data_IF_210816339364
#
_entry.id   IF_210816339364
#
_cell.length_a   1.000
_cell.length_b   1.000
_cell.length_c   1.000
_cell.angle_alpha   90.00
_cell.angle_beta   90.00
_cell.angle_gamma   90.00
#
_symmetry.space_group_name_H-M   'P 1'
#
loop_
_entity.id
_entity.type
_entity.pdbx_description
1 polymer ?
#
# COMPACT_ATOMS: atom_id res chain seq x y z
N UNK A 1 -18.44 20.83 -20.58
CA UNK A 1 -17.81 20.13 -19.85
C UNK A 1 -16.00 19.97 -20.34
N UNK A 2 -15.26 20.81 -19.54
CA UNK A 2 -13.98 21.65 -20.22
C UNK A 2 -13.07 20.20 -19.45
N UNK A 3 -12.86 19.30 -20.62
CA UNK A 3 -12.15 18.17 -21.03
C UNK A 3 -10.94 18.04 -19.93
N UNK A 4 -10.72 17.34 -18.16
CA UNK A 4 -9.04 17.63 -18.01
C UNK A 4 -8.46 16.65 -17.83
N UNK A 5 -7.25 16.74 -18.15
CA UNK A 5 -6.45 16.20 -18.04
C UNK A 5 -5.24 15.86 -16.72
N UNK A 6 -5.00 15.23 -16.52
CA UNK A 6 -4.23 14.15 -15.97
C UNK A 6 -2.61 13.52 -16.51
N UNK A 7 -1.50 13.94 -16.16
CA UNK A 7 -0.38 13.37 -16.46
C UNK A 7 0.25 12.63 -15.41
N UNK A 8 -0.56 11.31 -15.07
CA UNK A 8 0.13 10.42 -14.10
C UNK A 8 1.06 9.16 -14.22
N UNK A 9 2.23 9.33 -13.10
CA UNK A 9 3.52 8.87 -13.05
C UNK A 9 3.39 7.82 -11.93
N UNK A 10 3.56 6.87 -12.38
CA UNK A 10 3.53 6.02 -11.08
C UNK A 10 4.17 4.37 -11.13
N UNK A 11 4.22 3.67 -9.97
CA UNK A 11 4.37 2.45 -9.72
C UNK A 11 3.16 1.43 -10.53
N UNK A 12 3.23 0.33 -11.57
CA UNK A 12 2.80 -0.44 -11.74
C UNK A 12 2.87 -1.21 -10.20
N UNK A 13 1.86 -1.69 -9.48
CA UNK A 13 1.63 -2.64 -8.20
C UNK A 13 0.34 -2.73 -8.60
N UNK A 14 0.18 -4.18 -8.19
CA UNK A 14 -1.52 -4.59 -7.63
C UNK A 14 -2.06 -4.41 -8.29
N UNK A 15 -2.58 -4.01 -9.48
CA UNK A 15 -3.24 -3.09 -10.28
C UNK A 15 -3.48 -1.66 -9.50
N UNK A 16 -3.16 -0.92 -9.00
CA UNK A 16 -3.65 -0.03 -8.39
C UNK A 16 -3.41 1.57 -9.16
N UNK A 17 -2.73 1.17 -9.58
CA UNK A 17 -1.98 2.33 -10.61
C UNK A 17 -3.33 1.82 -11.87
N UNK A 18 -4.00 1.05 -12.04
CA UNK A 18 -5.03 0.91 -13.18
C UNK A 18 -6.52 0.99 -12.19
N UNK A 19 -6.40 1.28 -11.01
CA UNK A 19 -7.59 1.50 -10.49
C UNK A 19 -7.71 3.05 -9.99
N UNK A 20 -6.34 3.85 -9.67
CA UNK A 20 -6.51 5.24 -10.02
C UNK A 20 -6.76 5.82 -11.27
N UNK A 21 -6.13 5.17 -12.34
CA UNK A 21 -6.83 5.90 -14.01
C UNK A 21 -8.44 5.31 -13.31
N UNK A 22 -8.91 4.33 -13.61
CA UNK A 22 -10.20 4.28 -13.67
C UNK A 22 -11.23 5.04 -13.01
N UNK A 23 -10.39 5.37 -11.59
CA UNK A 23 -11.02 6.52 -10.71
C UNK A 23 -11.05 7.89 -11.47
N UNK A 24 -9.67 8.26 -11.91
CA UNK A 24 -9.83 9.59 -12.63
C UNK A 24 -10.63 9.72 -13.62
N UNK A 25 -10.62 8.76 -14.70
CA UNK A 25 -11.74 8.65 -15.85
C UNK A 25 -13.03 8.93 -15.28
N UNK A 26 -13.52 7.83 -14.04
CA UNK A 26 -14.68 8.09 -13.43
C UNK A 26 -14.99 9.52 -12.77
N UNK A 27 -14.05 10.23 -12.10
CA UNK A 27 -14.46 11.29 -11.93
C UNK A 27 -13.99 13.01 -12.98
N UNK A 28 -13.97 12.44 -14.95
CA UNK A 28 -14.24 12.98 -15.83
C UNK A 28 -12.61 13.46 -16.36
N UNK A 29 -11.52 12.78 -16.02
CA UNK A 29 -10.47 13.27 -16.53
C UNK A 29 -9.98 12.58 -17.24
N UNK A 30 -8.88 12.71 -18.64
CA UNK A 30 -8.47 12.02 -19.33
C UNK A 30 -6.82 11.61 -18.39
N UNK A 31 -6.38 10.22 -18.81
CA UNK A 31 -5.38 10.41 -17.87
C UNK A 31 -4.32 9.37 -19.06
N UNK A 32 -3.34 10.58 -18.95
CA UNK A 32 -1.81 9.62 -19.76
C UNK A 32 -0.47 9.27 -18.67
N UNK A 33 -0.60 7.64 -18.74
CA UNK A 33 -0.43 7.10 -17.60
C UNK A 33 1.31 6.60 -18.22
N UNK A 34 1.95 6.84 -17.26
CA UNK A 34 3.80 6.48 -17.36
C UNK A 34 4.03 5.77 -15.93
N UNK A 35 5.03 4.79 -16.11
CA UNK A 35 5.71 4.00 -15.16
C UNK A 35 6.58 5.44 -14.22
N UNK A 36 6.79 4.46 -13.00
CA UNK A 36 8.17 5.85 -12.64
C UNK A 36 9.59 5.14 -12.76
N UNK A 37 9.70 4.51 -13.40
CA UNK A 37 10.93 3.96 -13.95
C UNK A 37 10.68 3.38 -15.38
N UNK A 38 12.16 2.88 -15.93
CA UNK A 38 12.07 2.80 -17.46
C UNK A 38 11.85 1.26 -17.81
N UNK A 39 11.69 0.30 -16.31
CA UNK A 39 11.37 -0.82 -16.93
C UNK A 39 11.14 -1.85 -15.40
N UNK A 40 10.16 -2.60 -15.62
CA UNK A 40 9.98 -3.63 -14.59
C UNK A 40 10.42 -5.12 -14.89
N UNK A 41 11.71 -5.11 -15.06
CA UNK A 41 12.72 -6.26 -14.96
C UNK A 41 13.14 -6.51 -13.79
N UNK A 42 13.42 -7.01 -12.59
CA UNK A 42 13.85 -7.17 -11.29
C UNK A 42 15.50 -6.81 -11.45
N UNK A 43 15.74 -6.99 -12.61
CA UNK A 43 17.78 -7.05 -12.49
C UNK A 43 17.67 -4.85 -12.46
N UNK A 44 16.85 -4.59 -13.65
CA UNK A 44 17.01 -2.93 -13.53
C UNK A 44 16.16 -2.46 -12.06
N UNK A 45 15.77 -2.73 -11.35
CA UNK A 45 14.95 -2.50 -9.87
C UNK A 45 16.21 -2.62 -9.32
N UNK A 46 16.89 -4.06 -9.02
CA UNK A 46 18.23 -3.82 -8.07
C UNK A 46 19.22 -2.98 -8.37
N UNK A 47 19.23 -2.73 -9.77
CA UNK A 47 20.07 -2.00 -10.46
C UNK A 47 19.94 0.12 -9.84
N UNK A 48 18.74 0.40 -10.14
CA UNK A 48 18.38 1.31 -9.82
C UNK A 48 18.70 1.81 -7.87
N UNK A 49 18.61 0.41 -7.51
CA UNK A 49 18.58 0.51 -6.07
C UNK A 49 20.32 1.00 -5.53
N UNK A 50 20.96 -0.04 -6.03
CA UNK A 50 21.93 -0.69 -5.69
C UNK A 50 23.78 0.37 -6.66
N UNK A 51 23.12 0.55 -7.63
CA UNK A 51 23.84 2.10 -8.50
C UNK A 51 23.29 2.92 -9.18
N UNK A 52 22.73 3.57 -8.82
CA UNK A 52 21.70 3.94 -9.77
C UNK A 52 22.25 5.21 -11.03
N UNK A 53 23.52 5.76 -10.53
CA UNK A 53 24.81 6.20 -11.94
C UNK A 53 24.77 5.63 -12.47
N UNK A 54 24.65 4.12 -13.01
CA UNK A 54 25.04 3.52 -14.34
C UNK A 54 23.70 3.36 -15.01
N UNK A 55 22.19 3.53 -14.47
CA UNK A 55 21.24 3.68 -15.56
C UNK A 55 20.72 5.09 -15.53
N UNK A 56 21.88 5.75 -15.30
CA UNK A 56 21.40 8.00 -15.41
C UNK A 56 20.96 7.74 -17.06
N UNK A 57 21.95 7.43 -17.77
CA UNK A 57 21.61 7.85 -19.67
C UNK A 57 20.35 6.50 -19.90
N UNK A 58 19.99 5.52 -19.45
CA UNK A 58 18.51 4.82 -19.51
C UNK A 58 17.55 5.78 -18.30
N UNK A 59 17.05 6.24 -17.50
CA UNK A 59 16.57 7.52 -16.78
C UNK A 59 16.44 8.13 -17.88
N UNK A 60 17.38 8.92 -18.55
CA UNK A 60 17.40 10.25 -19.14
C UNK A 60 16.49 9.90 -20.68
N UNK A 61 16.89 8.76 -20.98
CA UNK A 61 16.30 8.24 -22.44
C UNK A 61 14.49 8.15 -22.22
N UNK A 62 14.28 7.24 -21.26
CA UNK A 62 13.15 7.24 -20.74
C UNK A 62 12.58 8.29 -20.53
N UNK A 63 13.13 9.20 -19.71
CA UNK A 63 12.21 10.58 -19.36
C UNK A 63 11.89 11.68 -20.62
N UNK A 64 13.39 11.91 -21.36
CA UNK A 64 12.55 12.12 -22.95
C UNK A 64 11.86 11.87 -23.81
N UNK A 65 11.47 10.69 -23.88
CA UNK A 65 10.50 9.57 -24.31
C UNK A 65 9.08 10.40 -23.29
N UNK A 66 9.44 10.68 -22.59
CA UNK A 66 7.91 10.95 -21.65
C UNK A 66 7.75 12.68 -22.27
N UNK A 67 8.86 13.40 -22.46
CA UNK A 67 8.39 14.98 -22.53
C UNK A 67 8.00 14.56 -24.26
N UNK A 68 8.71 13.91 -25.13
CA UNK A 68 8.08 13.47 -26.78
C UNK A 68 7.02 13.42 -26.62
N UNK A 69 6.65 12.62 -26.07
CA UNK A 69 5.00 11.95 -26.03
C UNK A 69 4.26 12.97 -25.56
N UNK A 70 4.49 13.48 -24.48
CA UNK A 70 3.57 14.55 -23.61
C UNK A 70 3.63 16.09 -24.59
N UNK A 71 4.60 16.13 -25.19
CA UNK A 71 4.57 17.44 -26.39
C UNK A 71 3.10 17.95 -26.57
N UNK A 72 2.90 19.24 -26.77
CA UNK A 72 1.42 20.10 -27.46
C UNK A 72 0.22 19.73 -26.46
N UNK A 73 0.86 18.92 -25.46
CA UNK A 73 -0.27 18.70 -24.23
C UNK A 73 -0.16 19.17 -23.56
N UNK A 74 -1.63 20.00 -22.70
CA UNK A 74 -1.73 20.47 -21.64
C UNK A 74 -2.37 19.84 -20.40
N UNK A 75 -1.76 19.90 -19.22
CA UNK A 75 -2.58 19.22 -18.36
C UNK A 75 -2.85 20.21 -17.32
N UNK A 76 -3.93 19.72 -16.55
CA UNK A 76 -4.56 20.33 -15.18
C UNK A 76 -3.66 19.77 -13.83
N UNK A 77 -3.10 18.96 -14.09
CA UNK A 77 -2.35 17.86 -12.86
C UNK A 77 -1.55 16.91 -13.40
N UNK A 78 -0.87 16.82 -12.93
CA UNK A 78 0.58 16.33 -13.19
C UNK A 78 0.66 15.37 -11.26
N UNK A 79 0.39 14.30 -11.63
CA UNK A 79 0.05 13.61 -10.23
C UNK A 79 0.94 12.14 -10.80
N UNK A 80 1.93 12.63 -9.41
CA UNK A 80 3.40 11.51 -9.20
C UNK A 80 3.27 10.88 -7.92
N UNK A 81 3.69 9.49 -7.91
CA UNK A 81 3.12 8.99 -6.94
C UNK A 81 5.00 8.07 -6.84
N UNK A 82 5.62 7.69 -5.53
CA UNK A 82 6.92 7.82 -5.06
C UNK A 82 8.46 8.40 -5.88
N UNK A 83 8.08 8.87 -6.96
CA UNK A 83 9.11 9.65 -8.10
C UNK A 83 10.83 8.99 -7.75
N UNK A 84 10.27 7.63 -7.95
CA UNK A 84 11.67 6.71 -7.31
C UNK A 84 12.91 7.08 -8.20
N UNK A 85 13.31 7.60 -9.51
CA UNK A 85 13.92 8.01 -10.72
C UNK A 85 14.60 9.00 -10.94
N UNK A 86 13.15 10.33 -10.94
CA UNK A 86 13.01 10.99 -11.17
C UNK A 86 14.00 12.27 -10.59
N UNK A 87 14.76 12.97 -11.00
CA UNK A 87 15.71 14.06 -10.15
C UNK A 87 14.79 15.61 -10.19
N UNK A 88 15.64 16.44 -9.59
CA UNK A 88 14.80 17.75 -9.32
C UNK A 88 15.20 18.41 -10.44
N UNK A 89 16.13 18.31 -11.54
CA UNK A 89 16.19 18.97 -12.77
C UNK A 89 14.96 18.27 -14.03
N UNK A 90 14.48 16.97 -13.59
CA UNK A 90 13.43 16.63 -14.79
C UNK A 90 12.35 17.05 -14.30
N UNK A 91 12.12 17.19 -12.61
CA UNK A 91 10.64 18.09 -12.31
C UNK A 91 10.54 19.07 -12.76
N UNK A 92 11.56 19.68 -13.09
CA UNK A 92 11.77 21.27 -12.82
C UNK A 92 11.49 21.48 -14.70
N UNK A 93 12.07 20.67 -15.64
CA UNK A 93 11.67 20.26 -16.51
C UNK A 93 10.12 20.28 -16.97
N UNK A 94 9.21 19.02 -16.38
CA UNK A 94 8.04 18.92 -16.56
C UNK A 94 7.33 20.35 -16.12
N UNK A 95 7.48 20.92 -15.02
CA UNK A 95 7.26 22.16 -14.66
C UNK A 95 6.78 23.72 -15.63
N UNK A 96 8.25 23.40 -16.43
CA UNK A 96 9.15 24.48 -17.27
C UNK A 96 7.71 24.26 -18.25
N UNK A 97 7.32 22.74 -18.93
CA UNK A 97 6.60 22.95 -19.81
C UNK A 97 5.10 22.70 -19.74
N UNK A 98 4.85 22.20 -18.41
CA UNK A 98 3.43 22.26 -18.09
C UNK A 98 3.26 23.52 -16.98
N UNK A 99 3.19 24.80 -17.12
CA UNK A 99 3.25 25.87 -16.41
C UNK A 99 1.98 25.85 -15.78
N UNK A 100 0.58 25.41 -16.73
CA UNK A 100 -0.83 25.43 -15.86
C UNK A 100 -0.94 24.36 -15.14
N UNK A 101 0.04 23.29 -14.96
CA UNK A 101 -0.60 22.17 -14.39
C UNK A 101 -0.44 22.33 -12.62
N UNK A 102 -1.34 21.92 -12.22
CA UNK A 102 -0.73 21.82 -10.53
C UNK A 102 -0.36 20.38 -10.50
N UNK A 103 0.88 19.99 -9.59
CA UNK A 103 2.12 19.20 -9.38
C UNK A 103 1.81 19.01 -7.95
N UNK A 104 1.16 17.47 -7.87
CA UNK A 104 0.73 16.86 -6.63
C UNK A 104 1.77 15.79 -6.66
N UNK A 105 2.33 15.42 -5.30
CA UNK A 105 3.47 14.07 -5.29
C UNK A 105 2.45 13.48 -4.10
N UNK A 106 2.26 11.98 -4.12
CA UNK A 106 2.33 11.22 -3.20
C UNK A 106 3.17 10.44 -2.90
N UNK A 107 3.48 10.13 -1.87
CA UNK A 107 4.75 9.40 -1.41
C UNK A 107 4.22 7.91 -0.73
N UNK A 108 4.03 7.05 -1.41
CA UNK A 108 3.71 5.87 -1.46
C UNK A 108 4.22 4.96 -0.42
N UNK A 109 5.88 5.17 -0.68
CA UNK A 109 7.01 4.82 0.18
C UNK A 109 7.42 5.09 1.57
N UNK A 110 7.83 4.88 2.08
CA UNK A 110 8.67 5.23 3.57
C UNK A 110 9.91 6.16 2.81
N UNK A 111 10.26 7.47 3.43
CA UNK A 111 11.47 8.30 2.96
C UNK A 111 12.38 7.31 3.68
N UNK A 112 12.30 6.22 4.69
CA UNK A 112 13.32 5.43 5.28
C UNK A 112 14.01 4.77 4.18
N UNK A 113 12.76 4.07 3.29
CA UNK A 113 12.97 3.37 1.75
C UNK A 113 14.36 4.08 0.90
N UNK A 114 13.30 5.43 0.55
CA UNK A 114 13.40 6.17 -0.76
C UNK A 114 14.23 7.72 -0.15
N UNK A 115 15.16 7.49 0.40
CA UNK A 115 15.20 9.40 1.09
C UNK A 115 16.22 10.38 -0.16
N UNK A 116 16.02 9.90 -1.17
CA UNK A 116 16.76 10.59 -1.87
C UNK A 116 14.99 11.57 -2.54
N UNK A 117 14.24 11.33 -2.55
CA UNK A 117 12.84 11.54 -2.48
C UNK A 117 12.47 13.14 -1.83
N UNK A 118 13.29 13.09 -0.61
CA UNK A 118 13.06 14.63 0.36
C UNK A 118 13.47 15.27 -0.37
N UNK A 119 14.49 15.54 -1.57
CA UNK A 119 15.04 16.95 -2.10
C UNK A 119 13.84 16.83 -3.04
N UNK A 120 12.46 16.30 -4.03
CA UNK A 120 11.90 16.61 -4.65
C UNK A 120 10.47 16.65 -3.90
N UNK A 121 10.51 16.60 -2.17
CA UNK A 121 8.94 17.13 -1.88
C UNK A 121 9.18 18.84 -2.59
N UNK A 122 9.88 19.69 -2.04
CA UNK A 122 9.87 20.78 -2.28
C UNK A 122 9.30 21.73 -3.73
N UNK A 123 9.56 20.99 -4.72
CA UNK A 123 9.19 20.96 -5.97
C UNK A 123 7.95 21.24 -6.38
N UNK A 124 6.97 20.48 -5.23
CA UNK A 124 5.62 19.76 -5.80
C UNK A 124 4.42 21.57 -4.93
N UNK A 125 3.37 21.01 -5.74
CA UNK A 125 2.51 22.30 -5.53
C UNK A 125 2.00 21.77 -3.92
N UNK A 126 2.06 20.42 -3.76
CA UNK A 126 1.28 19.39 -2.69
C UNK A 126 2.03 18.30 -2.52
N UNK A 127 2.70 18.03 -1.68
CA UNK A 127 3.14 16.61 -1.04
C UNK A 127 2.41 15.91 -0.24
N UNK A 128 1.86 14.85 -0.45
CA UNK A 128 1.31 13.93 0.75
C UNK A 128 2.07 12.36 1.12
N UNK A 129 2.24 11.69 1.63
CA UNK A 129 2.78 10.65 2.40
C UNK A 129 1.69 9.98 3.44
N UNK A 130 1.55 8.72 2.90
CA UNK A 130 1.27 7.71 4.47
C UNK A 130 1.73 7.46 5.29
N UNK A 131 3.20 7.47 5.79
CA UNK A 131 3.68 7.57 6.36
C UNK A 131 3.49 8.59 7.48
N UNK A 132 3.03 8.47 8.47
CA UNK A 132 2.87 9.80 9.72
C UNK A 132 4.42 10.17 10.26
N UNK A 133 5.42 9.52 10.56
CA UNK A 133 6.45 9.67 10.73
C UNK A 133 7.33 10.83 10.09
N UNK A 134 6.61 10.31 8.66
CA UNK A 134 8.01 10.83 7.85
C UNK A 134 7.21 12.09 7.57
N UNK A 135 5.79 12.67 7.64
CA UNK A 135 5.20 13.82 7.84
C UNK A 135 5.66 15.16 9.37
N UNK A 136 5.74 14.09 10.16
CA UNK A 136 6.24 14.57 11.40
C UNK A 136 7.84 15.41 10.55
N UNK A 137 8.25 14.31 10.18
CA UNK A 137 9.92 14.73 10.02
C UNK A 137 10.28 16.06 8.69
N UNK A 138 9.28 16.18 7.76
CA UNK A 138 9.22 16.91 6.72
C UNK A 138 7.67 17.57 6.74
N UNK A 139 8.18 18.86 7.44
CA UNK A 139 7.13 19.87 7.37
C UNK A 139 6.30 20.21 6.06
N UNK A 140 6.75 20.01 4.78
CA UNK A 140 6.27 20.02 3.13
C UNK A 140 5.54 18.73 3.01
N UNK A 141 5.77 17.69 3.57
CA UNK A 141 4.42 17.06 3.67
C UNK A 141 3.53 16.98 4.72
N UNK A 142 2.02 16.12 3.48
CA UNK A 142 0.68 16.19 4.56
C UNK A 142 0.73 15.00 4.70
N UNK A 143 -0.09 14.41 6.07
CA UNK A 143 -0.80 13.11 6.39
C UNK A 143 -1.80 13.30 5.02
N UNK A 144 -2.11 11.80 4.54
CA UNK A 144 -2.78 11.00 3.77
C UNK A 144 -2.76 9.74 3.60
N UNK A 145 -3.65 9.28 4.20
CA UNK A 145 -3.39 8.19 4.37
C UNK A 145 -3.59 6.79 3.15
N UNK A 146 -2.99 5.67 3.22
CA UNK A 146 -3.59 4.65 1.88
C UNK A 146 -4.98 4.56 1.82
N UNK A 147 -5.14 3.80 0.51
CA UNK A 147 -7.14 4.02 0.47
C UNK A 147 -7.41 2.63 0.42
N UNK A 148 -9.16 2.25 0.36
CA UNK A 148 -9.48 0.32 -0.14
C UNK A 148 -9.76 1.07 -1.64
N UNK A 149 -10.11 -0.21 -2.74
CA UNK A 149 -10.81 0.23 -3.79
C UNK A 149 -12.02 -0.52 -3.63
N UNK A 150 -12.82 0.04 -4.58
CA UNK A 150 -14.24 -0.58 -4.29
C UNK A 150 -14.58 -1.75 -4.57
N UNK A 151 -13.61 -2.96 -5.24
CA UNK A 151 -13.60 -4.12 -4.81
C UNK A 151 -13.19 -4.61 -3.51
N UNK A 152 -12.96 -3.93 -2.76
CA UNK A 152 -12.82 -4.59 -1.11
C UNK A 152 -14.52 -4.11 -0.74
N UNK A 153 -14.97 -2.76 -0.81
CA UNK A 153 -15.96 -2.13 -0.46
C UNK A 153 -17.12 -3.42 -0.81
N UNK A 154 -17.00 -3.99 -2.04
CA UNK A 154 -18.21 -4.66 -2.82
C UNK A 154 -17.77 -6.37 -1.71
N UNK A 155 -16.65 -6.82 -1.32
CA UNK A 155 -16.65 -8.18 -0.40
C UNK A 155 -17.29 -7.55 1.09
N UNK A 156 -17.13 -6.12 1.65
CA UNK A 156 -17.44 -5.95 2.52
C UNK A 156 -19.29 -5.51 3.20
N UNK A 157 -19.49 -4.83 1.44
CA UNK A 157 -21.03 -5.12 1.72
C UNK A 157 -22.14 -6.24 0.79
N UNK A 158 -21.53 -7.47 0.41
CA UNK A 158 -22.00 -8.45 0.33
C UNK A 158 -23.13 -8.87 1.32
N UNK A 159 -24.19 -8.72 0.28
CA UNK A 159 -25.71 -9.29 1.32
C UNK A 159 -25.56 -10.95 1.15
N UNK A 160 -25.16 -11.37 0.42
CA UNK A 160 -24.66 -13.07 0.02
C UNK A 160 -23.59 -14.02 0.42
N UNK A 161 -22.86 -13.22 1.61
CA UNK A 161 -21.64 -13.53 1.76
C UNK A 161 -21.28 -15.19 1.95
N UNK A 162 -20.35 -15.36 1.43
CA UNK A 162 -19.56 -17.02 0.87
C UNK A 162 -19.63 -17.49 2.56
N UNK A 163 -19.95 -18.70 2.34
CA UNK A 163 -20.16 -19.36 3.51
C UNK A 163 -18.70 -19.75 3.94
N UNK A 164 -18.19 -19.27 5.32
CA UNK A 164 -17.07 -18.69 5.94
C UNK A 164 -16.12 -19.92 5.90
N UNK A 165 -15.35 -20.13 5.34
CA UNK A 165 -13.98 -21.81 5.25
C UNK A 165 -13.40 -20.89 6.62
N UNK A 166 -12.44 -20.08 6.66
CA UNK A 166 -11.42 -19.78 7.26
C UNK A 166 -11.60 -18.66 8.35
N UNK A 167 -11.39 -18.51 9.88
CA UNK A 167 -11.03 -17.39 11.01
C UNK A 167 -10.05 -16.78 10.57
N UNK A 168 -9.20 -17.33 10.26
CA UNK A 168 -7.98 -16.14 9.75
C UNK A 168 -7.76 -16.53 8.20
N UNK A 169 -7.32 -15.57 7.91
CA UNK A 169 -6.30 -15.62 6.76
C UNK A 169 -4.89 -14.71 6.80
N UNK A 170 -4.12 -15.16 6.19
CA UNK A 170 -2.51 -14.64 6.07
C UNK A 170 -1.78 -14.87 4.47
N UNK A 171 -1.71 -13.64 4.04
CA UNK A 171 -0.95 -13.94 2.21
C UNK A 171 0.36 -13.10 2.59
N UNK A 172 1.50 -13.41 2.74
CA UNK A 172 2.26 -12.52 2.96
C UNK A 172 4.04 -12.93 2.23
N UNK A 173 4.42 -11.73 1.95
CA UNK A 173 5.69 -12.73 1.82
C UNK A 173 6.82 -13.13 2.43
N UNK A 174 7.07 -14.10 2.21
CA UNK A 174 8.02 -14.87 3.65
C UNK A 174 9.45 -13.82 4.22
N UNK A 175 8.97 -12.81 5.05
CA UNK A 175 10.15 -12.32 5.85
C UNK A 175 10.48 -12.99 6.92
N UNK A 176 11.82 -12.90 7.60
CA UNK A 176 12.23 -13.50 8.56
C UNK A 176 11.47 -13.05 9.68
N UNK A 177 11.01 -11.75 10.15
CA UNK A 177 10.46 -11.48 11.10
C UNK A 177 8.67 -12.08 11.30
N UNK A 178 8.10 -11.95 9.89
CA UNK A 178 6.83 -13.08 10.14
C UNK A 178 7.02 -14.44 10.08
N UNK A 179 8.36 -15.35 9.42
CA UNK A 179 8.07 -16.54 9.41
C UNK A 179 8.03 -16.81 10.66
N UNK A 180 9.06 -15.99 11.87
CA UNK A 180 9.28 -16.58 13.06
C UNK A 180 7.73 -16.41 14.16
N UNK A 181 7.10 -15.58 13.57
CA UNK A 181 6.06 -14.96 14.09
C UNK A 181 4.65 -16.41 14.25
N UNK A 182 4.78 -16.33 12.74
CA UNK A 182 3.84 -17.24 12.30
C UNK A 182 4.06 -18.92 12.44
N UNK A 183 5.08 -19.26 12.70
CA UNK A 183 5.69 -20.36 12.91
C UNK A 183 5.30 -20.83 14.31
N UNK A 184 5.49 -20.11 15.35
CA UNK A 184 4.60 -20.43 16.56
C UNK A 184 3.01 -19.60 16.83
N UNK A 185 2.50 -18.83 16.21
CA UNK A 185 1.13 -18.19 16.28
C UNK A 185 0.05 -19.05 15.59
N UNK A 186 0.34 -19.48 14.71
CA UNK A 186 -0.85 -20.62 13.65
C UNK A 186 -0.73 -21.60 14.44
N UNK A 187 0.26 -22.45 14.58
CA UNK A 187 0.10 -23.51 15.15
C UNK A 187 -0.40 -23.52 16.16
N UNK A 188 -0.95 -22.64 17.22
CA UNK A 188 -1.18 -21.92 18.60
C UNK A 188 -2.76 -22.20 18.45
N UNK A 189 -2.96 -21.34 17.33
CA UNK A 189 -3.89 -20.93 17.57
C UNK A 189 -4.84 -22.35 16.47
N UNK A 190 -4.34 -23.12 15.77
CA UNK A 190 -5.49 -23.94 15.13
C UNK A 190 -5.12 -25.31 16.37
N UNK A 191 -4.59 -25.52 17.26
CA UNK A 191 -4.60 -26.59 18.08
C UNK A 191 -5.95 -25.95 19.29
N UNK A 192 -6.43 -24.77 18.93
CA UNK A 192 -7.59 -23.97 19.68
C UNK A 192 -8.95 -24.14 18.89
N UNK A 193 -8.78 -24.88 17.71
CA UNK A 193 -9.76 -25.24 16.53
C UNK A 193 -9.89 -24.01 15.22
N UNK A 194 -9.15 -23.33 15.55
CA UNK A 194 -9.25 -22.07 14.10
C UNK A 194 -8.98 -22.57 13.04
N UNK A 195 -9.74 -22.39 12.21
CA UNK A 195 -9.36 -22.85 10.84
C UNK A 195 -8.92 -21.51 9.81
N UNK A 196 -7.06 -21.62 10.01
CA UNK A 196 -6.14 -20.41 9.46
C UNK A 196 -6.06 -20.89 7.68
N UNK A 197 -6.32 -19.97 6.69
CA UNK A 197 -5.43 -19.87 5.62
C UNK A 197 -3.92 -19.11 5.42
N UNK A 198 -2.95 -19.84 5.92
CA UNK A 198 -1.90 -19.52 6.01
C UNK A 198 -1.15 -19.50 4.53
N UNK A 199 -0.92 -18.63 3.53
CA UNK A 199 -0.27 -18.54 1.92
C UNK A 199 1.07 -17.74 2.51
N UNK A 200 2.34 -18.14 2.88
CA UNK A 200 3.17 -17.47 2.71
C UNK A 200 4.51 -17.54 1.33
N UNK A 201 4.58 -16.72 0.70
CA UNK A 201 5.48 -16.66 -0.76
C UNK A 201 6.96 -15.81 -0.85
N UNK A 202 7.57 -16.27 -1.71
CA UNK A 202 8.87 -16.11 -2.38
C UNK A 202 9.50 -16.18 -2.82
N UNK A 203 10.35 -15.34 -3.85
CA UNK A 203 11.05 -16.36 -5.08
C UNK A 203 12.41 -17.57 -4.82
N UNK A 204 12.27 -18.53 -5.58
CA UNK A 204 12.94 -19.47 -5.35
C UNK A 204 14.31 -19.26 -4.55
N UNK A 205 15.32 -18.48 -5.40
CA UNK A 205 16.51 -17.92 -5.55
C UNK A 205 16.68 -17.36 -3.80
N UNK A 206 15.82 -16.00 -3.26
CA UNK A 206 15.24 -15.56 -2.20
C UNK A 206 15.39 -16.38 -0.70
N UNK A 207 14.61 -18.14 -1.13
CA UNK A 207 14.14 -18.89 -0.39
C UNK A 207 15.87 -19.51 0.05
N UNK A 208 16.17 -19.73 -1.18
CA UNK A 208 17.88 -20.39 -0.73
C UNK A 208 18.83 -19.70 -0.15
N UNK A 209 18.74 -18.68 -0.24
CA UNK A 209 19.68 -17.14 0.36
C UNK A 209 19.63 -17.34 1.88
N UNK A 210 17.85 -17.27 2.28
CA UNK A 210 17.65 -17.27 3.36
C UNK A 210 17.49 -18.52 4.21
N UNK A 211 17.53 -19.44 3.50
CA UNK A 211 17.57 -20.68 3.97
C UNK A 211 18.94 -21.35 5.01
N UNK A 212 20.35 -20.78 3.67
CA UNK A 212 21.52 -20.64 4.05
C UNK A 212 22.04 -19.40 4.77
N UNK A 213 21.62 -18.30 5.30
CA UNK A 213 22.04 -17.18 6.03
C UNK A 213 21.19 -16.29 6.73
N UNK A 214 19.86 -16.92 7.19
CA UNK A 214 18.86 -16.81 7.78
C UNK A 214 18.66 -17.92 9.26
N UNK A 215 18.48 -17.18 9.93
CA UNK A 215 18.48 -18.16 11.28
C UNK A 215 17.13 -18.19 11.33
N UNK A 216 16.44 -17.68 11.18
CA UNK A 216 15.15 -17.95 11.24
C UNK A 216 14.43 -18.70 10.16
N UNK A 217 15.19 -18.86 8.97
CA UNK A 217 14.49 -20.08 7.83
C UNK A 217 15.68 -21.28 7.44
N UNK A 218 16.56 -21.51 8.96
CA UNK A 218 17.39 -22.69 8.89
C UNK A 218 16.77 -23.69 9.21
N UNK A 219 15.41 -23.71 10.27
CA UNK A 219 14.64 -25.05 10.20
C UNK A 219 13.14 -25.16 9.16
N UNK A 220 13.95 -24.21 8.18
CA UNK A 220 12.20 -24.14 7.35
C UNK A 220 12.05 -25.06 5.99
N UNK A 221 11.25 -25.51 5.73
CA UNK A 221 10.81 -26.84 4.72
C UNK A 221 10.25 -25.33 3.42
N UNK A 222 10.96 -26.59 2.45
CA UNK A 222 10.46 -25.43 0.98
C UNK A 222 9.01 -25.95 0.89
N UNK A 223 8.54 -26.97 1.61
CA UNK A 223 6.63 -26.80 1.14
C UNK A 223 6.00 -26.01 2.22
N UNK A 224 6.58 -24.80 3.27
CA UNK A 224 5.74 -24.16 3.85
C UNK A 224 5.82 -22.89 2.96
N UNK A 225 6.64 -22.77 2.11
CA UNK A 225 6.16 -21.53 1.05
C UNK A 225 5.92 -22.02 -0.21
N UNK A 226 5.58 -20.90 -1.27
CA UNK A 226 5.05 -20.63 -2.49
C UNK A 226 6.05 -19.74 -3.19
N UNK A 227 6.33 -20.30 -4.25
CA UNK A 227 7.30 -19.53 -5.36
C UNK A 227 6.77 -18.66 -6.01
N UNK A 228 4.99 -18.38 -6.15
CA UNK A 228 4.55 -17.71 -6.76
C UNK A 228 3.58 -16.88 -5.48
N UNK A 229 3.44 -15.72 -6.08
CA UNK A 229 2.21 -14.73 -5.52
C UNK A 229 0.48 -15.06 -6.06
N UNK A 230 -0.51 -15.58 -5.14
CA UNK A 230 -1.47 -15.40 -6.05
C UNK A 230 -2.08 -14.56 -6.59
N UNK A 231 -2.83 -14.37 -7.60
CA UNK A 231 -3.62 -13.59 -8.16
C UNK A 231 -4.33 -12.71 -7.15
N UNK A 232 -4.91 -11.71 -7.45
CA UNK A 232 -5.37 -10.38 -7.27
C UNK A 232 -7.04 -11.48 -6.99
N UNK A 233 -7.50 -11.81 -7.97
CA UNK A 233 -9.03 -12.38 -7.75
C UNK A 233 -8.61 -13.65 -6.54
N UNK A 234 -7.48 -14.70 -6.57
CA UNK A 234 -7.81 -14.94 -5.32
C UNK A 234 -7.62 -14.64 -4.18
N UNK A 235 -6.70 -13.78 -4.01
CA UNK A 235 -6.65 -12.84 -2.20
C UNK A 235 -8.32 -12.20 -2.09
N UNK A 236 -9.18 -11.78 -3.13
CA UNK A 236 -10.54 -11.09 -3.06
C UNK A 236 -11.05 -12.41 -2.36
N UNK A 237 -11.17 -13.83 -3.38
CA UNK A 237 -12.20 -14.99 -2.83
C UNK A 237 -11.66 -15.75 -1.42
N UNK A 238 -10.09 -15.84 -1.12
CA UNK A 238 -10.41 -16.00 0.21
C UNK A 238 -10.46 -14.50 1.44
N UNK A 239 -10.72 -13.39 1.04
CA UNK A 239 -11.34 -12.55 1.57
C UNK A 239 -12.64 -12.87 1.99
N UNK A 240 -13.61 -13.00 0.95
CA UNK A 240 -14.41 -13.50 1.03
C UNK A 240 -14.87 -14.22 2.08
N UNK A 241 -14.24 -15.08 1.67
CA UNK A 241 -14.67 -16.97 2.87
C UNK A 241 -14.04 -16.70 4.38
N UNK A 242 -13.56 -15.02 4.53
CA UNK A 242 -13.04 -15.25 5.91
C UNK A 242 -13.24 -13.93 6.75
N UNK A 243 -13.34 -14.11 8.39
CA UNK A 243 -13.82 -12.53 9.09
C UNK A 243 -12.80 -12.22 9.55
N UNK A 244 -11.80 -12.50 9.50
CA UNK A 244 -10.51 -11.53 10.32
C UNK A 244 -9.21 -11.80 9.08
N UNK A 245 -8.17 -10.98 9.31
CA UNK A 245 -6.89 -11.22 8.26
C UNK A 245 -5.63 -10.92 9.44
N UNK A 246 -4.75 -11.51 8.89
CA UNK A 246 -3.33 -10.93 9.85
C UNK A 246 -2.38 -10.19 9.34
N UNK A 247 -2.13 -9.37 9.75
CA UNK A 247 -1.19 -8.49 8.92
C UNK A 247 -0.01 -8.37 9.87
N UNK A 248 1.08 -7.88 9.39
CA UNK A 248 2.59 -7.38 9.71
C UNK A 248 3.59 -6.70 9.02
N UNK A 249 3.37 -5.20 9.28
CA UNK A 249 4.50 -4.41 8.50
C UNK A 249 6.02 -4.77 8.69
N UNK A 250 6.76 -4.23 7.82
CA UNK A 250 8.06 -4.60 7.62
C UNK A 250 8.61 -3.39 8.90
N UNK A 251 9.60 -3.69 9.30
CA UNK A 251 10.39 -3.25 10.43
C UNK A 251 10.91 -2.04 10.49
N UNK A 252 10.75 -1.76 8.69
CA UNK A 252 11.63 -0.27 8.74
C UNK A 252 10.28 0.85 7.51
N UNK A 253 9.19 0.20 8.82
CA UNK A 253 7.48 1.19 8.00
C UNK A 253 7.06 1.36 9.11
N UNK A 254 6.48 2.37 9.59
CA UNK A 254 6.33 3.13 10.87
C UNK A 254 4.23 2.78 9.90
N UNK A 255 4.21 3.66 8.72
CA UNK A 255 3.06 3.52 7.98
C UNK A 255 1.51 2.24 7.91
N UNK A 256 0.40 2.35 7.87
CA UNK A 256 -0.35 1.10 7.86
C UNK A 256 -0.08 0.50 6.64
N UNK A 257 -0.30 -0.47 6.54
CA UNK A 257 0.24 -1.23 5.14
C UNK A 257 -1.19 -0.99 4.35
N UNK A 258 -1.42 -1.65 2.91
CA UNK A 258 -2.44 -1.85 1.98
C UNK A 258 -3.76 -2.63 2.67
N UNK A 259 -2.81 -3.65 3.14
CA UNK A 259 -3.88 -5.21 3.65
C UNK A 259 -4.51 -4.28 4.62
N UNK A 260 -3.70 -3.71 5.58
CA UNK A 260 -4.79 -3.25 6.28
C UNK A 260 -5.76 -2.42 6.03
N UNK A 261 -5.64 -1.05 5.05
CA UNK A 261 -6.49 -0.55 4.86
C UNK A 261 -7.40 -1.15 3.87
N UNK A 262 -7.33 -2.64 2.75
CA UNK A 262 -8.26 -3.13 1.85
C UNK A 262 -8.79 -4.21 3.33
N UNK A 263 -8.02 -4.65 4.30
CA UNK A 263 -9.35 -5.21 5.77
C UNK A 263 -10.45 -4.09 5.77
N UNK A 264 -9.80 -3.10 6.10
CA UNK A 264 -11.26 -2.16 6.57
C UNK A 264 -11.84 -1.91 5.44
N UNK A 265 -11.48 -1.70 4.36
CA UNK A 265 -12.50 -1.97 2.84
C UNK A 265 -13.68 -2.52 2.85
N UNK A 266 -13.26 -4.01 3.44
CA UNK A 266 -13.54 -5.38 3.53
C UNK A 266 -14.23 -5.54 4.36
N UNK A 267 -14.18 -4.62 5.54
CA UNK A 267 -15.51 -4.43 6.50
C UNK A 267 -15.13 -5.97 7.37
N UNK A 268 -13.73 -6.59 7.74
CA UNK A 268 -13.12 -7.63 8.17
C UNK A 268 -12.11 -7.34 9.34
N UNK A 269 -12.28 -8.04 10.23
CA UNK A 269 -11.46 -8.08 11.57
C UNK A 269 -9.95 -7.84 11.20
N UNK A 270 -8.96 -7.20 11.94
CA UNK A 270 -7.64 -7.19 11.96
C UNK A 270 -6.54 -7.46 12.72
N UNK A 271 -5.82 -8.25 12.59
CA UNK A 271 -5.06 -8.88 13.69
C UNK A 271 -3.87 -7.98 13.30
N UNK A 272 -2.68 -7.59 14.06
CA UNK A 272 -1.90 -6.60 13.21
C UNK A 272 -0.74 -6.08 14.21
N UNK A 273 0.57 -6.68 13.78
CA UNK A 273 1.36 -6.11 14.57
C UNK A 273 1.73 -4.43 14.80
N UNK A 274 1.05 -3.65 14.26
CA UNK A 274 0.92 -2.24 13.67
C UNK A 274 0.29 -1.36 14.42
N UNK A 275 1.00 -0.78 15.88
CA UNK A 275 0.31 0.38 16.94
C UNK A 275 0.24 1.34 16.13
N UNK A 276 0.48 1.62 15.38
CA UNK A 276 0.53 3.11 14.92
C UNK A 276 -1.52 2.73 14.22
N UNK A 277 -2.04 2.07 14.34
CA UNK A 277 -3.12 2.25 13.97
C UNK A 277 -4.19 2.41 14.83
N UNK A 278 -3.82 2.22 16.14
CA UNK A 278 -4.68 3.32 17.37
C UNK A 278 -4.90 4.65 17.48
N UNK A 279 -4.02 5.50 16.78
CA UNK A 279 -3.93 6.56 16.38
C UNK A 279 -5.24 6.88 15.05
N UNK A 280 -5.75 5.89 14.34
CA UNK A 280 -6.86 6.19 13.26
C UNK A 280 -7.75 6.41 13.95
N UNK A 281 -8.54 7.26 13.03
CA UNK A 281 -10.43 7.80 13.73
C UNK A 281 -10.82 5.94 13.88
N UNK A 282 -10.83 5.48 12.55
CA UNK A 282 -11.36 4.29 12.40
C UNK A 282 -10.82 2.81 13.36
N UNK A 283 -10.00 3.06 14.22
CA UNK A 283 -9.72 2.32 15.22
C UNK A 283 -10.95 1.71 16.53
N UNK A 284 -11.08 0.56 16.30
CA UNK A 284 -11.54 -0.10 17.37
C UNK A 284 -11.05 -1.45 18.05
N UNK A 285 -11.34 -1.63 19.13
CA UNK A 285 -11.05 -2.50 19.62
C UNK A 285 -11.35 -4.27 19.35
N UNK A 286 -12.83 -4.08 19.21
CA UNK A 286 -13.50 -5.08 18.53
C UNK A 286 -13.24 -5.54 17.01
N UNK A 287 -12.61 -4.63 16.20
CA UNK A 287 -12.51 -4.63 15.06
C UNK A 287 -11.04 -5.08 14.82
N UNK A 288 -10.16 -4.54 15.46
CA UNK A 288 -8.33 -4.23 15.54
C UNK A 288 -7.96 -5.13 16.51
N UNK A 289 -7.38 -6.25 16.71
CA UNK A 289 -6.55 -6.70 17.42
C UNK A 289 -5.14 -6.51 17.40
N UNK A 290 -4.25 -5.38 18.14
CA UNK A 290 -3.03 -5.03 18.42
C UNK A 290 -2.05 -5.66 19.00
N UNK A 291 -1.50 -6.89 18.61
CA UNK A 291 -0.86 -7.60 19.11
C UNK A 291 0.96 -6.79 19.41
N UNK A 292 0.85 -7.23 21.11
CA UNK A 292 1.69 -6.64 21.77
C UNK A 292 3.01 -7.74 22.11
N UNK A 293 2.44 -9.17 22.05
CA UNK A 293 3.05 -9.96 22.49
C UNK A 293 2.36 -11.01 21.92
N UNK A 294 2.66 -12.73 21.98
CA UNK A 294 2.13 -13.57 21.38
C UNK A 294 1.29 -14.27 22.29
N UNK A 295 0.11 -13.56 22.36
CA UNK A 295 -1.03 -14.17 23.05
C UNK A 295 -2.14 -15.10 22.44
N UNK A 296 -2.20 -16.57 22.21
CA UNK A 296 -3.16 -16.84 21.44
C UNK A 296 -4.35 -17.30 21.72
N UNK A 297 -4.64 -17.21 23.18
CA UNK A 297 -5.70 -17.02 23.80
C UNK A 297 -6.29 -15.82 23.77
N UNK A 298 -5.95 -14.69 23.88
CA UNK A 298 -6.77 -13.40 23.37
C UNK A 298 -6.84 -13.19 22.34
N UNK A 299 -6.12 -13.50 21.05
CA UNK A 299 -6.82 -13.62 19.52
C UNK A 299 -7.53 -14.13 20.04
N UNK A 300 -7.65 -15.57 20.10
CA UNK A 300 -8.68 -16.86 19.95
C UNK A 300 -9.91 -16.07 20.06
N UNK A 301 -10.04 -15.54 21.03
CA UNK A 301 -11.17 -14.70 21.92
C UNK A 301 -11.79 -13.37 21.08
N UNK A 302 -10.76 -12.79 20.61
CA UNK A 302 -10.57 -11.54 19.34
C UNK A 302 -11.42 -12.04 18.23
N UNK A 303 -10.82 -13.13 17.29
CA UNK A 303 -11.76 -14.26 16.12
C UNK A 303 -12.70 -14.25 16.58
N UNK A 304 -13.66 -15.20 17.77
CA UNK A 304 -15.24 -15.35 17.85
C UNK A 304 -15.90 -14.26 18.35
N UNK A 305 -15.53 -12.96 18.66
CA UNK A 305 -16.24 -12.07 18.43
C UNK A 305 -16.82 -11.47 17.19
N UNK A 306 -18.24 -10.81 17.41
CA UNK A 306 -18.27 -10.29 15.78
C UNK A 306 -17.64 -9.14 15.33
N UNK A 307 -17.99 -8.70 13.90
CA UNK A 307 -17.36 -7.62 13.57
C UNK A 307 -18.80 -6.59 13.76
N UNK A 308 -18.25 -5.13 14.52
CA UNK A 308 -18.56 -3.83 14.73
C UNK A 308 -18.55 -3.10 13.59
N UNK A 309 -19.58 -2.56 13.05
CA UNK A 309 -20.09 -1.46 11.92
C UNK A 309 -19.20 -0.57 12.52
N UNK A 310 -18.50 0.56 11.43
CA UNK A 310 -17.63 1.68 11.52
C UNK A 310 -18.67 2.61 10.93
N UNK A 311 -18.53 4.00 11.55
CA UNK A 311 -19.41 5.22 10.96
C UNK A 311 -19.29 5.11 9.71
N UNK A 312 -19.98 5.44 8.99
CA UNK A 312 -20.27 5.72 7.99
C UNK A 312 -19.23 6.96 7.09
N UNK A 313 -19.41 7.73 7.61
CA UNK A 313 -18.62 8.81 7.17
C UNK A 313 -16.78 8.58 7.49
N UNK A 314 -16.59 8.23 8.43
CA UNK A 314 -14.86 7.24 8.52
C UNK A 314 -15.16 6.36 7.70
N UNK A 315 -15.41 5.48 7.70
CA UNK A 315 -15.58 4.54 6.70
C UNK A 315 -15.26 5.10 5.12
N UNK A 316 -15.92 5.95 4.83
CA UNK A 316 -16.16 6.19 3.16
C UNK A 316 -14.59 7.56 2.69
N UNK A 317 -14.13 8.22 3.60
CA UNK A 317 -13.09 8.32 3.48
C UNK A 317 -11.61 8.06 3.25
N UNK A 318 -11.50 6.73 3.50
CA UNK A 318 -10.70 6.11 3.30
C UNK A 318 -10.87 4.91 1.86
N UNK A 319 -11.79 5.57 1.31
CA UNK A 319 -12.19 4.75 -0.23
C UNK A 319 -11.11 5.53 -1.17
N UNK A 320 -10.83 4.72 -2.42
CA UNK A 320 -10.17 5.40 -3.35
C UNK A 320 -10.30 6.77 -4.15
N UNK A 321 -12.02 6.75 -3.99
CA UNK A 321 -13.10 7.88 -4.51
C UNK A 321 -12.26 9.27 -3.80
N UNK A 322 -12.96 8.57 -2.25
CA UNK A 322 -12.12 10.22 -1.45
C UNK A 322 -11.14 10.62 -1.39
N UNK A 323 -9.66 9.80 -1.52
CA UNK A 323 -8.70 9.74 -1.34
C UNK A 323 -8.04 10.55 -2.69
N UNK A 324 -8.97 10.34 -4.14
CA UNK A 324 -8.39 10.80 -5.08
C UNK A 324 -9.14 12.19 -5.45
N UNK A 325 -10.15 12.62 -4.42
CA UNK A 325 -11.06 13.58 -4.38
C UNK A 325 -9.90 14.84 -3.76
N UNK A 326 -9.03 14.11 -2.65
CA UNK A 326 -7.84 15.29 -1.70
C UNK A 326 -6.93 15.25 -2.47
N UNK A 327 -6.35 14.65 -3.02
CA UNK A 327 -5.60 14.94 -4.12
C UNK A 327 -5.74 15.88 -5.32
N UNK A 328 -7.02 15.65 -5.62
CA UNK A 328 -7.55 16.53 -7.24
C UNK A 328 -8.05 18.34 -6.34
N UNK A 329 -8.33 17.85 -5.44
CA UNK A 329 -9.10 19.24 -4.95
C UNK A 329 -8.61 19.97 -3.63
N UNK A 330 -7.66 19.13 -2.77
CA UNK A 330 -7.19 19.61 -1.68
C UNK A 330 -8.05 19.35 -0.41
N UNK A 331 -9.05 18.49 -0.49
CA UNK A 331 -10.16 17.85 0.11
C UNK A 331 -9.52 17.90 1.98
N UNK A 332 -9.97 18.15 2.51
CA UNK A 332 -9.73 17.92 4.18
C UNK A 332 -9.96 17.10 5.17
N UNK A 333 -9.88 16.22 5.32
CA UNK A 333 -10.21 15.37 6.15
C UNK A 333 -9.62 14.62 7.69
N UNK A 334 -10.21 14.85 8.74
CA UNK A 334 -9.12 14.31 10.13
C UNK A 334 -9.03 12.60 9.97
N UNK A 335 -7.71 12.17 9.32
CA UNK A 335 -7.58 10.79 9.87
C UNK A 335 -7.25 10.20 10.79
N UNK A 336 -7.09 11.21 12.04
CA UNK A 336 -6.08 10.94 13.34
C UNK A 336 -7.55 11.43 14.30
N UNK A 337 -7.45 10.56 15.38
CA UNK A 337 -7.82 10.53 16.25
C UNK A 337 -7.52 12.02 17.09
N UNK A 338 -8.41 13.20 17.72
CA UNK A 338 -7.54 14.40 18.79
C UNK A 338 -6.62 13.49 19.76
N UNK A 339 -5.75 13.96 19.87
CA UNK A 339 -4.84 13.94 21.18
C UNK A 339 -6.08 13.58 22.45
N UNK A 340 -6.24 12.59 22.89
CA UNK A 340 -6.99 13.14 24.43
C UNK A 340 -6.30 13.81 25.41
N UNK A 341 -6.77 15.21 26.05
CA UNK A 341 -6.20 16.26 26.72
C UNK A 341 -5.92 16.04 28.07
#
# INVERSE_FOLDING_TARGET
>A
MQNKHVLYIGTPIFNYHQRIISEFEAQGYFVDFYNDRPSESSWIKGMLKIKPSMMSALIQKYFDKIMTETEGKSYDLVFIVNCKVLTPDMIQQLKNRQTSARFVLYMWDSLKLYPNSKALIPLFDKAYSFDLEDCNQVKALTFLPLFYCKVFEEVGNDSHPAEIEHDLVSICTAHPNRYKTMSVLFPALEAKGLRIFSFMFLNKLQYWYNKAFVQEFKGASSHEFKFKPLSEQQNLDMLRKSNSVFDMQHNNQSGLTMRTIETLGAKRKLITSNAMIKQYDFYNENNIFVMDALNSSDIEEFIRHDYEPIDAEIYQKYSLHCWLETIINEASHQYLMEPQL
#
